data_IF_332171003645
#
_entry.id   IF_332171003645
#
_cell.length_a   1.000
_cell.length_b   1.000
_cell.length_c   1.000
_cell.angle_alpha   90.00
_cell.angle_beta   90.00
_cell.angle_gamma   90.00
#
_symmetry.space_group_name_H-M   'P 1'
#
loop_
_entity.id
_entity.type
_entity.pdbx_description
1 polymer ?
#
# COMPACT_ATOMS: atom_id res chain seq x y z
N UNK A 1 -46.24 46.92 9.32
CA UNK A 1 -46.33 46.26 7.68
C UNK A 1 -46.75 44.82 8.15
N UNK A 2 -48.19 44.71 7.73
CA UNK A 2 -48.78 43.70 7.33
C UNK A 2 -48.86 43.28 6.74
N UNK A 3 -47.70 42.18 6.30
CA UNK A 3 -46.91 41.39 5.35
C UNK A 3 -47.25 39.87 5.63
N UNK A 4 -48.13 39.11 4.69
CA UNK A 4 -48.25 37.87 5.16
C UNK A 4 -47.21 37.16 4.80
N UNK A 5 -46.73 36.34 5.51
CA UNK A 5 -46.02 35.49 5.29
C UNK A 5 -45.75 34.43 4.26
N UNK A 6 -44.62 34.26 3.48
CA UNK A 6 -44.46 33.13 2.23
C UNK A 6 -44.57 31.94 3.02
N UNK A 7 -45.81 30.96 2.27
CA UNK A 7 -45.89 29.97 2.83
C UNK A 7 -44.70 28.77 2.79
N UNK A 8 -43.55 29.20 2.69
CA UNK A 8 -42.87 28.46 2.47
C UNK A 8 -41.44 28.55 2.76
N UNK A 9 -41.18 29.30 4.48
CA UNK A 9 -40.15 29.40 4.70
C UNK A 9 -40.69 28.63 6.42
N UNK A 10 -40.58 27.92 6.61
CA UNK A 10 -40.21 27.33 8.07
C UNK A 10 -39.29 28.25 9.09
N UNK A 11 -40.40 29.10 9.78
CA UNK A 11 -39.33 30.09 10.60
C UNK A 11 -38.93 28.80 12.09
N UNK A 12 -37.55 29.56 12.59
CA UNK A 12 -37.47 28.44 13.58
C UNK A 12 -38.05 28.90 14.96
N UNK A 13 -38.62 27.94 15.85
CA UNK A 13 -39.70 28.00 17.02
C UNK A 13 -38.68 28.71 17.99
N UNK A 14 -39.25 30.52 18.09
CA UNK A 14 -38.30 30.84 19.30
C UNK A 14 -39.58 32.05 19.06
N UNK A 15 -39.02 32.53 20.76
CA UNK A 15 -39.70 33.69 21.31
C UNK A 15 -38.57 34.81 21.01
N UNK A 16 -37.67 34.87 20.41
CA UNK A 16 -36.67 35.93 19.75
C UNK A 16 -37.37 36.76 18.97
N UNK A 17 -37.38 38.24 19.15
CA UNK A 17 -37.83 39.12 18.39
C UNK A 17 -36.94 39.09 16.87
N UNK A 18 -38.06 39.48 15.68
CA UNK A 18 -37.34 39.39 14.34
C UNK A 18 -36.26 39.86 14.09
N UNK A 19 -35.74 40.66 14.82
CA UNK A 19 -34.63 41.81 14.04
C UNK A 19 -33.36 41.05 15.06
N UNK A 20 -33.48 39.90 16.08
CA UNK A 20 -32.21 39.67 16.12
C UNK A 20 -31.95 38.43 15.47
N UNK A 21 -32.56 38.21 14.34
CA UNK A 21 -32.36 37.40 13.43
C UNK A 21 -32.48 38.04 11.57
N UNK A 22 -32.77 38.77 11.50
CA UNK A 22 -33.16 39.83 10.27
C UNK A 22 -32.55 41.02 10.58
N UNK A 23 -32.62 41.23 9.27
CA UNK A 23 -31.87 42.96 9.22
C UNK A 23 -33.37 43.81 8.49
N UNK A 24 -33.27 44.95 9.36
CA UNK A 24 -34.65 45.98 8.49
C UNK A 24 -34.04 46.11 6.74
N UNK A 25 -32.93 46.31 6.86
CA UNK A 25 -32.86 46.58 5.17
C UNK A 25 -32.39 45.44 4.23
N UNK A 26 -32.62 44.42 4.62
CA UNK A 26 -32.18 42.62 4.12
C UNK A 26 -32.87 42.06 4.98
N UNK A 27 -34.31 41.41 4.55
CA UNK A 27 -34.32 40.24 5.42
C UNK A 27 -34.10 39.48 5.55
N UNK A 28 -32.97 39.06 4.17
CA UNK A 28 -32.52 37.63 4.15
C UNK A 28 -30.91 38.40 3.64
N UNK A 29 -29.84 37.25 4.11
CA UNK A 29 -29.69 36.02 4.81
C UNK A 29 -30.02 36.40 6.47
N UNK A 30 -30.84 35.39 6.98
CA UNK A 30 -31.00 36.01 8.69
C UNK A 30 -29.72 35.22 9.36
N UNK A 31 -29.60 35.26 10.21
CA UNK A 31 -28.23 35.10 11.14
C UNK A 31 -28.60 34.43 12.51
N UNK A 32 -28.61 33.43 12.61
CA UNK A 32 -28.75 32.58 13.95
C UNK A 32 -27.42 32.13 14.99
N UNK A 33 -27.58 32.86 16.28
CA UNK A 33 -26.68 32.57 16.68
C UNK A 33 -26.66 31.28 17.81
N UNK A 34 -26.10 30.23 17.60
CA UNK A 34 -25.98 29.03 18.55
C UNK A 34 -25.58 29.07 19.68
N UNK A 35 -25.30 30.52 20.54
CA UNK A 35 -24.96 30.66 22.12
C UNK A 35 -25.81 30.34 22.43
N UNK A 36 -25.42 29.74 23.80
CA UNK A 36 -26.62 28.82 24.56
C UNK A 36 -27.57 27.79 23.78
N UNK A 37 -27.36 27.58 22.86
CA UNK A 37 -28.25 26.44 22.52
C UNK A 37 -28.08 25.01 23.64
N UNK A 38 -28.95 24.44 23.93
CA UNK A 38 -28.44 23.20 24.87
C UNK A 38 -27.70 22.11 24.10
N UNK A 39 -25.99 21.49 24.88
CA UNK A 39 -26.01 20.47 24.12
C UNK A 39 -26.66 19.37 24.00
N UNK A 40 -26.87 18.88 22.75
CA UNK A 40 -27.57 17.14 22.68
C UNK A 40 -28.90 18.24 21.63
N UNK A 41 -28.79 19.29 21.67
CA UNK A 41 -30.07 19.50 20.89
C UNK A 41 -30.20 20.32 19.76
N UNK A 42 -29.25 19.77 18.61
CA UNK A 42 -28.91 19.97 17.51
C UNK A 42 -30.06 19.59 16.47
N UNK A 43 -30.64 18.38 16.72
CA UNK A 43 -31.51 18.01 15.74
C UNK A 43 -32.83 18.42 15.98
N UNK A 44 -33.18 19.48 17.09
CA UNK A 44 -34.40 19.70 17.45
C UNK A 44 -34.72 20.78 15.74
N UNK A 45 -33.27 21.24 15.44
CA UNK A 45 -33.57 22.04 14.65
C UNK A 45 -32.87 22.01 13.21
N UNK A 46 -32.05 20.97 13.20
CA UNK A 46 -31.31 19.97 12.10
C UNK A 46 -31.93 19.05 11.67
N UNK A 47 -33.26 18.64 11.42
CA UNK A 47 -34.11 17.69 11.28
C UNK A 47 -34.23 17.55 9.64
N UNK A 48 -34.10 18.57 8.85
CA UNK A 48 -34.35 18.60 7.14
C UNK A 48 -35.25 19.40 7.03
N UNK A 49 -35.96 19.57 7.68
CA UNK A 49 -37.11 20.22 7.38
C UNK A 49 -37.10 21.95 8.44
N UNK A 50 -36.45 22.26 9.07
CA UNK A 50 -36.39 23.44 10.21
C UNK A 50 -35.26 24.34 9.81
N UNK A 51 -34.03 23.32 9.49
CA UNK A 51 -32.49 23.81 9.04
C UNK A 51 -32.10 22.17 8.46
N UNK A 52 -31.11 22.24 7.67
CA UNK A 52 -30.35 21.39 7.08
C UNK A 52 -30.05 20.11 8.03
N UNK A 53 -30.51 19.02 7.97
CA UNK A 53 -30.20 18.06 8.70
C UNK A 53 -28.88 16.99 8.15
N UNK A 54 -28.60 16.02 8.47
CA UNK A 54 -27.86 14.94 8.15
C UNK A 54 -27.78 14.79 6.94
N UNK A 55 -27.40 14.45 5.72
CA UNK A 55 -26.94 14.40 4.59
C UNK A 55 -27.29 12.68 4.56
N UNK A 56 -27.45 12.29 2.89
CA UNK A 56 -28.00 10.76 3.30
C UNK A 56 -26.35 9.98 3.22
N UNK A 57 -25.52 10.49 3.54
CA UNK A 57 -23.92 10.08 3.18
C UNK A 57 -23.70 10.08 4.45
N UNK A 58 -24.44 10.38 5.95
CA UNK A 58 -23.65 10.59 6.92
C UNK A 58 -23.61 9.42 7.96
N UNK A 59 -22.58 9.21 8.57
CA UNK A 59 -22.46 7.91 9.15
C UNK A 59 -23.97 7.47 9.99
N UNK A 60 -24.28 6.73 10.25
CA UNK A 60 -25.42 6.20 11.04
C UNK A 60 -24.86 5.88 12.13
N UNK A 61 -25.86 7.13 13.55
CA UNK A 61 -25.44 7.41 14.64
C UNK A 61 -26.71 7.52 15.22
N UNK A 62 -26.64 7.28 16.81
CA UNK A 62 -27.69 7.67 17.74
C UNK A 62 -27.00 8.69 18.39
N UNK A 63 -25.95 8.83 18.49
CA UNK A 63 -24.86 10.12 19.25
C UNK A 63 -25.51 11.42 18.70
N UNK A 64 -25.33 12.43 19.77
CA UNK A 64 -25.70 13.74 19.56
C UNK A 64 -24.61 14.25 18.78
N UNK A 65 -25.59 15.10 18.07
CA UNK A 65 -24.28 15.98 16.87
C UNK A 65 -22.96 16.65 17.66
N UNK A 66 -23.19 17.29 18.36
CA UNK A 66 -22.01 17.59 19.21
C UNK A 66 -20.43 17.01 19.82
N UNK A 67 -21.65 16.01 19.81
CA UNK A 67 -20.44 14.71 19.92
C UNK A 67 -19.18 14.32 18.72
N UNK A 68 -19.28 15.04 18.17
CA UNK A 68 -18.53 14.93 16.87
C UNK A 68 -18.34 15.97 16.45
N UNK A 69 -19.22 17.17 15.97
CA UNK A 69 -19.21 18.21 15.45
C UNK A 69 -19.27 19.53 16.52
N UNK A 70 -18.52 20.45 16.33
CA UNK A 70 -18.72 21.98 17.25
C UNK A 70 -19.23 23.28 16.60
N UNK A 71 -20.16 23.82 17.15
CA UNK A 71 -20.97 24.79 16.83
C UNK A 71 -19.98 25.66 16.04
N UNK A 72 -18.67 26.41 16.66
CA UNK A 72 -18.11 27.26 15.99
C UNK A 72 -17.71 27.14 14.70
N UNK A 73 -17.50 25.48 14.46
CA UNK A 73 -16.92 25.12 13.24
C UNK A 73 -17.20 23.75 13.11
N UNK A 74 -18.28 23.57 11.73
CA UNK A 74 -18.90 22.65 11.90
C UNK A 74 -18.11 21.26 11.19
N UNK A 75 -17.28 21.62 10.51
CA UNK A 75 -15.90 20.24 9.76
C UNK A 75 -15.13 21.28 10.42
N UNK A 76 -14.06 20.40 10.57
CA UNK A 76 -13.80 18.87 10.45
C UNK A 76 -14.94 18.74 11.69
N UNK A 77 -15.35 17.14 11.53
CA UNK A 77 -16.09 16.69 12.78
C UNK A 77 -14.85 15.30 13.19
N UNK A 78 -14.95 14.81 14.44
CA UNK A 78 -13.68 13.88 14.93
C UNK A 78 -15.37 12.71 15.35
N UNK A 79 -14.84 11.72 15.01
CA UNK A 79 -15.07 10.56 15.19
C UNK A 79 -14.39 9.19 16.21
N UNK A 80 -14.68 9.12 17.40
CA UNK A 80 -13.99 8.09 17.86
C UNK A 80 -14.30 6.90 17.41
N UNK A 81 -13.51 6.12 17.43
CA UNK A 81 -13.50 4.29 17.05
C UNK A 81 -13.43 3.66 18.05
N UNK A 82 -13.52 4.52 19.25
CA UNK A 82 -13.81 3.61 20.89
C UNK A 82 -15.22 3.00 21.32
N UNK A 83 -14.85 1.83 20.94
CA UNK A 83 -16.57 0.77 21.29
C UNK A 83 -16.60 0.27 19.44
N UNK A 84 -16.64 0.80 18.88
CA UNK A 84 -16.53 0.09 17.13
C UNK A 84 -16.47 -1.12 17.28
N UNK A 85 -17.21 -2.09 17.44
CA UNK A 85 -17.37 -3.84 17.06
C UNK A 85 -16.04 -4.43 16.07
N UNK A 86 -15.62 -5.37 16.17
CA UNK A 86 -14.70 -5.62 15.56
C UNK A 86 -15.62 -6.54 14.20
N UNK A 87 -14.72 -6.06 12.51
CA UNK A 87 -15.33 -5.92 11.54
C UNK A 87 -16.55 -5.75 11.37
N UNK A 88 -16.39 -4.66 11.72
CA UNK A 88 -18.13 -3.25 11.31
C UNK A 88 -16.98 -2.13 10.13
N UNK A 89 -15.80 -1.91 10.44
CA UNK A 89 -15.25 -1.19 9.88
C UNK A 89 -16.03 -0.48 8.36
N UNK A 90 -16.26 -1.79 7.33
CA UNK A 90 -16.36 -1.31 6.26
C UNK A 90 -17.92 -0.84 6.30
N UNK A 91 -18.76 -0.84 7.03
CA UNK A 91 -20.21 -0.49 7.25
C UNK A 91 -20.50 1.18 7.07
N UNK A 92 -19.25 1.80 7.44
CA UNK A 92 -18.49 3.23 7.78
C UNK A 92 -17.70 3.40 6.51
N UNK A 93 -16.17 3.08 6.23
CA UNK A 93 -15.44 3.20 5.45
C UNK A 93 -15.88 2.30 4.19
N UNK A 94 -16.75 3.18 3.30
CA UNK A 94 -17.48 1.98 2.44
C UNK A 94 -17.18 3.04 0.98
N UNK A 95 -16.21 3.80 1.31
CA UNK A 95 -16.21 4.86 -0.32
C UNK A 95 -17.07 6.10 0.07
N UNK A 96 -18.44 6.01 0.79
CA UNK A 96 -19.53 6.99 1.10
C UNK A 96 -19.61 7.80 2.23
N UNK A 97 -19.51 7.42 3.12
CA UNK A 97 -19.94 7.73 4.29
C UNK A 97 -18.25 8.27 4.90
N UNK A 98 -17.32 7.46 4.47
CA UNK A 98 -15.65 7.17 5.07
C UNK A 98 -14.96 6.91 3.95
N UNK A 99 -13.95 7.53 4.15
CA UNK A 99 -12.73 7.01 2.72
C UNK A 99 -13.02 5.38 2.85
N UNK A 100 -13.46 4.88 1.46
CA UNK A 100 -12.87 3.45 1.54
C UNK A 100 -11.51 2.72 1.16
N UNK A 101 -11.73 1.39 0.61
CA UNK A 101 -10.47 0.87 -0.07
C UNK A 101 -10.42 2.01 -1.07
N UNK A 102 -8.88 1.94 -1.48
CA UNK A 102 -8.15 2.32 -2.58
C UNK A 102 -8.37 1.24 -3.82
N UNK A 103 -8.24 1.60 -5.04
CA UNK A 103 -8.50 0.63 -5.88
C UNK A 103 -7.17 -0.32 -6.09
N UNK A 104 -5.35 -0.15 -5.63
CA UNK A 104 -4.73 -0.82 -5.56
C UNK A 104 -5.12 -1.29 -3.99
N UNK A 105 -5.44 -1.46 -3.67
CA UNK A 105 -5.77 -2.25 -2.27
C UNK A 105 -6.09 -3.93 -2.83
N UNK A 106 -4.93 -4.47 -1.62
CA UNK A 106 -5.67 -5.69 -1.86
C UNK A 106 -6.53 -6.70 -1.59
N UNK A 107 -6.87 -7.42 -2.87
CA UNK A 107 -8.05 -7.99 -2.67
C UNK A 107 -8.29 -9.37 -1.97
N UNK A 108 -9.49 -8.88 -0.69
CA UNK A 108 -9.58 -9.88 0.41
C UNK A 108 -11.39 -9.82 0.79
N UNK A 109 -11.57 -10.63 1.17
CA UNK A 109 -12.84 -10.94 1.96
C UNK A 109 -12.84 -10.74 3.58
N UNK A 110 -11.44 -10.64 3.69
CA UNK A 110 -11.19 -10.29 5.67
C UNK A 110 -11.91 -8.76 5.56
N UNK A 111 -11.97 -8.78 7.36
CA UNK A 111 -12.39 -8.06 7.79
C UNK A 111 -10.96 -6.97 7.68
N UNK A 112 -11.35 -5.62 7.73
CA UNK A 112 -10.32 -4.89 7.96
C UNK A 112 -9.27 -4.59 8.97
N UNK A 113 -10.17 -4.65 10.31
CA UNK A 113 -8.73 -4.74 11.25
C UNK A 113 -8.51 -6.28 11.65
N UNK A 114 -8.47 -7.24 10.81
CA UNK A 114 -7.10 -8.19 10.86
C UNK A 114 -5.88 -8.02 10.05
N UNK A 115 -5.86 -6.68 9.36
CA UNK A 115 -4.97 -6.13 8.71
C UNK A 115 -4.84 -4.73 9.50
N UNK A 116 -5.69 -3.71 9.83
CA UNK A 116 -5.29 -2.88 10.03
C UNK A 116 -5.73 -2.58 11.67
N UNK A 117 -5.15 -1.68 11.94
CA UNK A 117 -5.38 -1.31 14.05
C UNK A 117 -6.28 0.19 13.57
N UNK A 118 -7.31 0.52 14.31
CA UNK A 118 -7.97 1.43 14.69
C UNK A 118 -7.07 2.70 15.59
N UNK A 119 -5.93 2.44 16.02
CA UNK A 119 -5.11 3.53 17.00
C UNK A 119 -3.79 3.68 15.82
N UNK A 120 -3.54 2.66 14.41
CA UNK A 120 -2.95 2.99 13.52
C UNK A 120 -2.78 2.04 12.63
N UNK A 121 -3.35 3.11 11.27
CA UNK A 121 -4.37 2.17 10.42
C UNK A 121 -3.04 1.71 9.22
N UNK A 122 -1.80 2.15 9.29
CA UNK A 122 -0.67 2.01 8.80
C UNK A 122 0.55 1.72 9.90
N UNK A 123 1.51 0.71 9.50
CA UNK A 123 1.48 0.06 8.56
C UNK A 123 -0.02 -1.55 8.64
N UNK A 124 -0.12 -1.78 7.82
CA UNK A 124 -1.15 -2.87 7.40
C UNK A 124 -0.24 -3.97 7.80
N UNK A 125 -0.30 -5.54 8.64
CA UNK A 125 -0.04 -6.50 8.51
C UNK A 125 -0.92 -7.44 7.99
N UNK A 126 -0.35 -8.30 6.50
CA UNK A 126 -0.81 -9.09 5.58
C UNK A 126 -0.28 -10.37 5.72
N UNK A 127 -1.21 -11.44 6.38
CA UNK A 127 -0.61 -12.68 6.93
C UNK A 127 -0.59 -13.76 5.45
N UNK A 128 0.45 -14.28 5.11
CA UNK A 128 0.27 -15.51 3.87
C UNK A 128 0.07 -16.18 3.99
N UNK A 129 -0.55 -17.02 5.51
CA UNK A 129 -0.93 -17.84 5.81
C UNK A 129 -2.44 -18.22 4.53
N UNK A 130 -2.23 -19.46 4.36
CA UNK A 130 -3.39 -19.83 3.37
C UNK A 130 -3.33 -19.21 1.63
N UNK A 131 -2.23 -18.33 1.50
CA UNK A 131 -1.70 -18.15 -0.02
C UNK A 131 -1.50 -19.38 -0.82
N UNK A 132 -2.54 -19.08 -1.83
CA UNK A 132 -2.21 -20.89 -2.89
C UNK A 132 -0.84 -20.51 -3.33
N UNK A 133 -0.31 -21.64 -3.67
CA UNK A 133 0.95 -21.07 -4.49
C UNK A 133 0.56 -20.99 -6.31
N UNK A 134 2.20 -20.57 -6.66
CA UNK A 134 1.84 -19.56 -7.67
C UNK A 134 1.16 -18.45 -7.81
N UNK A 135 0.30 -18.12 -6.95
CA UNK A 135 -0.44 -16.47 -6.71
C UNK A 135 0.19 -15.57 -6.76
N UNK A 136 1.89 -15.35 -5.89
CA UNK A 136 2.43 -14.35 -5.71
C UNK A 136 2.39 -12.18 -6.53
N UNK A 137 2.22 -13.16 -7.38
CA UNK A 137 2.78 -11.83 -8.40
C UNK A 137 0.97 -11.24 -8.59
N UNK A 138 -0.09 -11.76 -8.34
CA UNK A 138 -1.01 -11.14 -8.53
C UNK A 138 -1.15 -10.14 -7.49
N UNK A 139 -0.27 -10.54 -6.67
CA UNK A 139 -0.21 -9.11 -5.19
C UNK A 139 1.11 -7.82 -5.48
N UNK A 140 2.06 -8.91 -5.42
CA UNK A 140 3.44 -8.73 -5.50
C UNK A 140 3.55 -8.07 -7.25
N UNK A 141 3.18 -7.25 -7.79
CA UNK A 141 3.08 -6.53 -8.94
C UNK A 141 3.72 -5.05 -9.35
N UNK A 142 4.38 -4.61 -8.22
CA UNK A 142 4.87 -3.23 -8.03
C UNK A 142 3.74 -2.14 -8.12
N UNK A 143 2.24 -2.48 -7.94
CA UNK A 143 1.56 -1.48 -7.85
C UNK A 143 0.30 -2.09 -6.42
N UNK A 144 0.45 -2.97 -5.81
CA UNK A 144 -0.81 -3.33 -4.82
C UNK A 144 0.70 -3.50 -3.87
N UNK A 145 1.46 -4.71 -3.69
CA UNK A 145 2.51 -4.47 -3.44
C UNK A 145 3.88 -4.54 -4.05
N UNK A 146 4.94 -4.57 -3.54
CA UNK A 146 6.84 -4.47 -4.08
C UNK A 146 6.54 -6.20 -4.99
N UNK A 147 6.72 -5.44 -6.25
CA UNK A 147 7.02 -6.13 -7.34
C UNK A 147 8.40 -6.66 -7.29
N UNK A 148 8.96 -7.47 -8.53
CA UNK A 148 10.38 -7.93 -9.07
C UNK A 148 10.92 -6.34 -9.23
N UNK A 149 12.34 -6.52 -8.95
CA UNK A 149 13.41 -5.03 -9.35
C UNK A 149 13.63 -5.81 -10.60
N UNK A 150 14.07 -4.60 -10.56
CA UNK A 150 15.06 -4.67 -12.21
C UNK A 150 16.18 -5.72 -12.49
N UNK A 151 16.67 -6.00 -10.75
CA UNK A 151 17.85 -6.29 -11.39
C UNK A 151 17.67 -8.36 -10.98
N UNK A 152 16.44 -8.07 -10.99
CA UNK A 152 15.47 -9.41 -10.71
C UNK A 152 16.18 -10.56 -11.80
N UNK A 153 16.12 -11.55 -11.51
CA UNK A 153 16.83 -12.60 -12.77
C UNK A 153 15.30 -12.33 -13.75
N UNK A 154 15.65 -12.83 -14.77
CA UNK A 154 14.52 -13.16 -15.75
C UNK A 154 13.89 -14.14 -15.93
N UNK A 155 12.70 -14.53 -15.41
CA UNK A 155 12.02 -15.70 -15.80
C UNK A 155 10.40 -15.72 -15.56
N UNK A 156 10.24 -17.23 -16.05
CA UNK A 156 8.47 -17.31 -15.93
C UNK A 156 7.97 -18.09 -15.28
N UNK A 157 8.96 -18.61 -14.09
CA UNK A 157 8.41 -19.63 -13.14
C UNK A 157 8.06 -18.37 -12.19
N UNK A 158 7.30 -19.35 -11.19
CA UNK A 158 6.28 -18.69 -10.19
C UNK A 158 7.20 -18.17 -8.46
N UNK A 159 6.78 -17.17 -8.28
CA UNK A 159 8.29 -16.81 -7.02
C UNK A 159 8.54 -17.96 -5.97
N UNK A 160 7.21 -18.27 -6.58
CA UNK A 160 7.64 -19.75 -4.93
C UNK A 160 8.24 -20.94 -5.50
N UNK A 161 8.52 -21.34 -6.49
CA UNK A 161 9.73 -21.94 -7.39
C UNK A 161 11.07 -21.26 -6.78
N UNK A 162 11.38 -20.44 -6.18
CA UNK A 162 12.64 -19.76 -5.40
C UNK A 162 12.61 -19.09 -4.34
N UNK A 163 11.43 -18.43 -4.05
CA UNK A 163 11.33 -18.12 -2.66
C UNK A 163 10.60 -18.56 -1.88
N UNK A 164 10.26 -18.21 -0.59
CA UNK A 164 9.80 -18.76 0.46
C UNK A 164 8.77 -17.60 0.96
N UNK A 165 7.23 -17.76 1.63
CA UNK A 165 7.03 -17.04 2.19
C UNK A 165 6.98 -16.96 3.37
N UNK A 166 7.82 -17.40 4.37
CA UNK A 166 7.93 -17.23 5.94
C UNK A 166 9.37 -16.39 5.66
N UNK A 167 10.25 -16.92 4.63
CA UNK A 167 11.38 -15.95 4.62
C UNK A 167 12.04 -15.92 3.06
N UNK A 168 11.46 -14.37 2.63
CA UNK A 168 11.87 -14.19 1.47
C UNK A 168 13.21 -14.62 0.68
N UNK A 169 14.23 -13.87 1.39
CA UNK A 169 15.57 -14.54 1.31
C UNK A 169 16.19 -15.28 2.06
N UNK A 170 17.06 -15.71 1.89
CA UNK A 170 17.86 -16.06 0.30
C UNK A 170 16.60 -17.11 -0.79
N UNK A 171 17.25 -16.71 -1.76
CA UNK A 171 16.15 -17.52 -2.79
C UNK A 171 16.84 -18.28 -2.91
N UNK A 172 16.51 -19.42 -3.80
CA UNK A 172 16.91 -20.81 -4.41
C UNK A 172 16.90 -20.68 -5.71
N UNK A 173 17.95 -20.85 -6.61
CA UNK A 173 17.66 -20.80 -8.06
C UNK A 173 18.13 -22.66 -8.26
N UNK A 174 17.10 -23.03 -8.97
CA UNK A 174 17.78 -24.32 -9.77
C UNK A 174 18.59 -24.04 -11.25
N UNK A 175 19.36 -24.66 -11.49
CA UNK A 175 20.03 -24.47 -13.05
C UNK A 175 19.87 -25.67 -13.73
N UNK A 176 18.49 -26.31 -13.05
CA UNK A 176 18.14 -27.43 -13.84
C UNK A 176 17.75 -26.97 -15.01
N UNK A 177 17.95 -27.09 -16.12
CA UNK A 177 17.46 -27.23 -17.90
C UNK A 177 18.12 -25.84 -18.11
N UNK A 178 18.63 -24.61 -17.20
CA UNK A 178 19.69 -23.82 -18.16
C UNK A 178 20.32 -24.19 -19.01
N UNK A 179 20.47 -23.10 -20.48
CA UNK A 179 21.20 -23.11 -21.58
C UNK A 179 22.42 -23.22 -21.91
N UNK A 180 23.10 -24.28 -22.06
CA UNK A 180 24.55 -24.05 -22.07
C UNK A 180 24.97 -22.80 -22.72
N UNK A 181 25.99 -22.08 -22.11
CA UNK A 181 26.82 -20.87 -23.06
C UNK A 181 26.12 -19.44 -22.39
N UNK A 182 24.60 -20.28 -21.76
CA UNK A 182 23.77 -18.72 -21.16
C UNK A 182 24.51 -18.24 -19.81
N UNK A 183 25.61 -18.91 -18.79
CA UNK A 183 25.59 -18.11 -17.69
C UNK A 183 25.84 -16.82 -17.29
N UNK A 184 26.46 -15.89 -18.35
CA UNK A 184 26.98 -14.70 -18.26
C UNK A 184 25.82 -13.52 -18.34
N UNK A 185 24.86 -13.98 -19.19
CA UNK A 185 23.33 -13.91 -18.75
C UNK A 185 22.86 -13.24 -17.82
N UNK A 186 23.25 -13.93 -16.12
CA UNK A 186 22.59 -14.28 -15.12
C UNK A 186 23.79 -13.61 -14.45
N UNK A 187 24.96 -14.22 -14.39
CA UNK A 187 26.44 -14.14 -13.92
C UNK A 187 27.10 -12.57 -14.36
N UNK A 188 26.53 -11.98 -14.37
CA UNK A 188 26.99 -10.41 -14.96
C UNK A 188 27.83 -9.66 -13.95
N UNK A 189 27.41 -9.67 -12.64
CA UNK A 189 27.82 -8.90 -11.17
C UNK A 189 26.60 -8.06 -11.21
N UNK A 190 25.87 -8.16 -11.45
CA UNK A 190 24.58 -7.49 -11.42
C UNK A 190 23.26 -8.15 -10.88
N UNK A 191 23.12 -9.10 -11.76
CA UNK A 191 21.46 -10.21 -11.49
C UNK A 191 22.64 -10.89 -10.50
N UNK A 192 23.11 -11.83 -10.18
CA UNK A 192 24.08 -12.87 -10.02
C UNK A 192 25.92 -12.50 -10.00
N UNK A 193 26.56 -12.94 -8.88
CA UNK A 193 27.83 -13.07 -8.56
C UNK A 193 28.52 -13.08 -10.05
N UNK A 194 29.21 -12.34 -10.85
CA UNK A 194 29.89 -12.15 -12.00
C UNK A 194 30.88 -13.01 -11.52
N UNK A 195 32.39 -12.89 -13.10
CA UNK A 195 33.92 -13.22 -12.78
C UNK A 195 34.34 -12.09 -11.98
N UNK A 196 35.03 -12.61 -11.04
CA UNK A 196 36.18 -11.91 -10.66
C UNK A 196 37.22 -11.16 -10.70
N UNK A 197 38.13 -9.98 -10.69
CA UNK A 197 39.00 -9.22 -11.44
C UNK A 197 39.97 -10.26 -11.49
N UNK A 198 40.20 -11.10 -10.65
CA UNK A 198 41.55 -12.78 -10.79
C UNK A 198 40.91 -13.25 -11.83
N UNK A 199 39.89 -13.35 -12.36
CA UNK A 199 39.63 -14.43 -13.24
C UNK A 199 40.45 -14.72 -14.40
N UNK A 200 40.47 -15.94 -15.16
CA UNK A 200 41.14 -15.67 -16.50
C UNK A 200 40.45 -15.38 -17.51
N UNK A 201 41.05 -14.65 -18.22
CA UNK A 201 40.49 -13.43 -19.27
C UNK A 201 40.57 -14.67 -20.19
N UNK A 202 39.05 -15.32 -20.63
CA UNK A 202 38.92 -15.68 -21.48
C UNK A 202 37.63 -15.46 -22.53
N UNK A 203 37.31 -15.88 -23.61
CA UNK A 203 36.17 -15.19 -24.40
C UNK A 203 35.09 -16.65 -24.57
N UNK A 204 36.06 -18.12 -24.07
CA UNK A 204 35.19 -18.89 -23.89
C UNK A 204 33.73 -18.85 -22.82
N UNK A 205 32.42 -19.64 -22.88
CA UNK A 205 31.56 -19.61 -22.17
C UNK A 205 31.97 -20.47 -20.88
N UNK A 206 31.28 -19.65 -19.74
CA UNK A 206 31.70 -20.63 -18.59
C UNK A 206 31.51 -21.77 -18.22
N UNK A 207 30.64 -22.82 -18.77
CA UNK A 207 30.54 -24.27 -18.62
C UNK A 207 31.39 -24.37 -19.76
N UNK A 208 32.71 -23.94 -20.03
CA UNK A 208 33.53 -24.54 -20.99
C UNK A 208 34.89 -25.18 -19.45
N UNK A 209 34.61 -24.12 -18.47
CA UNK A 209 35.61 -24.69 -18.02
C UNK A 209 34.68 -24.72 -16.34
N UNK A 210 33.38 -24.39 -16.07
CA UNK A 210 32.93 -24.81 -14.89
C UNK A 210 31.91 -25.68 -14.69
N UNK A 211 30.57 -26.29 -14.18
CA UNK A 211 30.04 -27.17 -13.87
C UNK A 211 28.85 -26.67 -12.85
N UNK A 212 27.84 -26.44 -14.02
CA UNK A 212 26.52 -26.34 -13.02
C UNK A 212 26.07 -26.80 -11.83
N UNK A 213 26.55 -27.77 -11.44
CA UNK A 213 26.38 -28.37 -10.39
C UNK A 213 27.57 -28.78 -9.19
N UNK A 214 28.96 -28.23 -9.83
CA UNK A 214 29.63 -27.61 -8.97
C UNK A 214 30.55 -27.00 -9.07
N UNK A 215 29.88 -25.31 -9.05
CA UNK A 215 30.82 -24.50 -9.56
C UNK A 215 32.69 -24.65 -9.58
N UNK A 216 33.29 -25.55 -8.28
CA UNK A 216 35.03 -25.45 -7.92
C UNK A 216 34.66 -26.82 -7.81
N UNK A 217 35.91 -27.42 -8.41
CA UNK A 217 36.98 -27.04 -9.23
C UNK A 217 36.57 -26.51 -10.13
N UNK A 218 37.25 -25.46 -11.00
CA UNK A 218 37.11 -25.19 -12.49
C UNK A 218 38.30 -26.30 -13.25
N UNK A 219 37.95 -26.47 -14.49
CA UNK A 219 38.72 -26.89 -15.08
C UNK A 219 39.19 -26.49 -16.64
N UNK A 220 40.82 -26.07 -16.66
CA UNK A 220 41.13 -25.03 -17.62
C UNK A 220 41.70 -25.86 -18.46
N UNK A 221 41.17 -26.20 -20.21
CA UNK A 221 42.19 -26.79 -20.87
C UNK A 221 43.31 -25.33 -21.44
N UNK A 222 44.37 -26.52 -21.23
CA UNK A 222 45.87 -25.25 -22.11
C UNK A 222 45.94 -25.67 -23.39
N UNK A 223 45.27 -26.69 -24.03
CA UNK A 223 44.99 -26.79 -25.88
C UNK A 223 44.94 -25.31 -26.25
N UNK A 224 46.24 -24.61 -26.91
CA UNK A 224 46.21 -23.53 -28.23
C UNK A 224 46.52 -22.50 -26.79
N UNK A 225 47.56 -22.61 -25.93
CA UNK A 225 48.20 -21.25 -25.42
C UNK A 225 49.50 -21.29 -25.63
N UNK A 226 49.87 -20.21 -26.12
CA UNK A 226 50.63 -19.78 -26.63
C UNK A 226 52.00 -20.24 -25.86
N UNK A 227 53.47 -20.85 -26.17
CA UNK A 227 54.21 -21.05 -25.74
C UNK A 227 54.91 -19.44 -25.14
N UNK A 228 55.62 -19.28 -23.91
CA UNK A 228 55.72 -18.10 -23.35
C UNK A 228 54.63 -17.24 -22.69
N UNK A 229 53.53 -17.63 -22.82
CA UNK A 229 52.16 -17.26 -22.10
C UNK A 229 51.80 -17.60 -21.14
N UNK A 230 53.01 -18.51 -19.98
CA UNK A 230 52.45 -18.94 -18.91
C UNK A 230 52.17 -18.05 -17.67
N UNK A 231 53.14 -17.47 -17.65
CA UNK A 231 53.30 -16.56 -17.01
C UNK A 231 52.28 -15.24 -16.79
N UNK A 232 51.34 -14.97 -17.72
CA UNK A 232 50.12 -14.17 -18.08
C UNK A 232 49.28 -14.40 -17.09
N UNK A 233 48.89 -15.61 -16.96
CA UNK A 233 48.29 -16.54 -16.28
C UNK A 233 48.74 -16.97 -14.80
N UNK A 234 49.75 -17.83 -14.76
CA UNK A 234 50.83 -18.31 -13.63
C UNK A 234 51.22 -17.08 -12.89
N UNK A 235 50.55 -15.89 -12.54
CA UNK A 235 51.38 -14.99 -11.50
C UNK A 235 51.44 -14.84 -10.19
N UNK A 236 50.46 -16.17 -9.36
CA UNK A 236 50.39 -15.87 -8.29
C UNK A 236 48.67 -14.88 -7.92
N UNK A 237 48.18 -14.58 -8.60
CA UNK A 237 47.12 -13.67 -8.15
C UNK A 237 45.85 -14.62 -9.18
N UNK A 238 46.27 -14.92 -10.59
CA UNK A 238 44.80 -15.52 -11.12
C UNK A 238 45.14 -16.94 -10.97
N UNK A 239 46.33 -17.54 -11.30
CA UNK A 239 46.48 -19.11 -11.19
C UNK A 239 47.92 -19.41 -10.27
N UNK A 240 48.42 -20.06 -9.64
CA UNK A 240 49.63 -20.37 -8.75
C UNK A 240 50.19 -19.95 -9.49
N UNK A 241 51.23 -19.34 -9.11
CA UNK A 241 52.88 -18.90 -9.71
C UNK A 241 53.74 -19.70 -9.74
N UNK A 242 54.79 -18.90 -9.88
CA UNK A 242 56.18 -20.39 -9.80
C UNK A 242 56.63 -19.48 -7.57
N UNK A 243 56.78 -20.95 -7.10
CA UNK A 243 57.36 -20.87 -5.80
C UNK A 243 58.86 -20.40 -6.47
#
# INVERSE_FOLDING_TARGET
FTGTKPRSLVNLPTSAACDSCHRTTGWKPATFSHAGVTPGGCSTCHNGSTATGKSSNHIATTQACDSCHRTTGWKPATFSHSGVAPGACATCHNGSAATGKTTNHVTTTQSCDACHRTTGWKPATFSHTGVAPGTCATCHNGTTATGKTNSHIVTTQACDACHRTSAWKPATFSHTGVTPGTCATCHNGTTATGKTTTHVRTTLACDSCHRTTAWKPATFDHTGVAPGACATCHNGSTATGKN
#
